data_IF_975661672701
#
_entry.id   IF_975661672701
#
_cell.length_a   1.000
_cell.length_b   1.000
_cell.length_c   1.000
_cell.angle_alpha   90.00
_cell.angle_beta   90.00
_cell.angle_gamma   90.00
#
_symmetry.space_group_name_H-M   'P 1'
#
loop_
_entity.id
_entity.type
_entity.pdbx_description
1 polymer ?
#
# COMPACT_ATOMS: atom_id res chain seq x y z
N UNK A 1 3.21 -3.69 -13.42
CA UNK A 1 2.42 -3.62 -12.16
C UNK A 1 2.77 -5.88 -11.38
N UNK A 2 2.87 -5.98 -10.37
CA UNK A 2 2.66 -7.23 -9.74
C UNK A 2 1.29 -7.69 -10.04
N UNK A 3 1.18 -8.57 -10.71
CA UNK A 3 -0.36 -9.02 -10.91
C UNK A 3 -0.26 -10.00 -9.44
N UNK A 4 -1.75 -9.92 -9.00
CA UNK A 4 -1.60 -10.66 -7.14
C UNK A 4 -1.64 -12.64 -7.77
N UNK A 5 -0.69 -13.16 -6.98
CA UNK A 5 -0.66 -14.31 -6.89
C UNK A 5 -2.00 -15.31 -6.82
N UNK A 6 -3.25 -14.36 -6.04
CA UNK A 6 -4.51 -14.84 -5.70
C UNK A 6 -5.38 -15.23 -7.64
N UNK A 7 -5.29 -16.36 -7.72
CA UNK A 7 -5.83 -16.81 -9.22
C UNK A 7 -7.94 -15.98 -9.59
N UNK A 8 -8.39 -15.47 -8.15
CA UNK A 8 -9.65 -15.03 -8.32
C UNK A 8 -9.62 -13.64 -8.42
N UNK A 9 -8.68 -13.19 -7.69
CA UNK A 9 -8.19 -11.60 -8.29
C UNK A 9 -7.56 -11.45 -9.70
N UNK A 10 -6.58 -12.51 -9.97
CA UNK A 10 -6.34 -12.54 -11.50
C UNK A 10 -7.33 -12.64 -12.38
N UNK A 11 -8.39 -13.40 -11.87
CA UNK A 11 -9.88 -13.28 -13.04
C UNK A 11 -10.86 -12.59 -12.97
N UNK A 12 -10.72 -11.50 -11.59
CA UNK A 12 -11.75 -10.43 -11.71
C UNK A 12 -10.39 -9.04 -12.07
N UNK A 13 -9.61 -9.24 -12.40
CA UNK A 13 -8.81 -7.67 -12.85
C UNK A 13 -8.78 -8.34 -15.09
N UNK A 14 -8.81 -9.74 -15.21
CA UNK A 14 -8.46 -10.06 -16.63
C UNK A 14 -10.16 -9.50 -17.33
N UNK A 15 -11.17 -9.41 -16.97
CA UNK A 15 -12.80 -9.37 -17.12
C UNK A 15 -12.79 -8.01 -16.49
N UNK A 16 -12.44 -7.01 -15.74
CA UNK A 16 -12.51 -5.58 -15.63
C UNK A 16 -12.72 -4.85 -17.02
N UNK A 17 -13.32 -4.47 -17.75
CA UNK A 17 -13.63 -3.70 -18.93
C UNK A 17 -12.71 -2.31 -18.58
N UNK A 18 -12.47 -1.86 -17.92
CA UNK A 18 -12.27 -0.49 -16.84
C UNK A 18 -10.55 -0.59 -16.47
N UNK A 19 -10.19 -1.37 -16.46
CA UNK A 19 -8.72 -2.43 -16.20
C UNK A 19 -7.63 -1.37 -17.23
N UNK A 20 -6.75 -0.53 -17.23
CA UNK A 20 -5.76 0.22 -18.16
C UNK A 20 -5.04 -0.79 -17.97
N UNK A 21 -4.52 -1.69 -19.21
CA UNK A 21 -3.53 -2.64 -19.60
C UNK A 21 -2.16 -2.20 -20.32
N UNK A 22 -2.65 -0.72 -20.71
CA UNK A 22 -1.07 0.08 -21.31
C UNK A 22 -1.09 1.36 -20.48
N UNK A 23 -0.26 1.53 -20.67
CA UNK A 23 0.20 2.97 -20.34
C UNK A 23 1.32 4.21 -20.48
N UNK A 24 0.73 5.18 -20.53
CA UNK A 24 1.95 6.13 -21.70
C UNK A 24 3.19 6.17 -20.87
N UNK A 25 4.79 6.54 -21.43
CA UNK A 25 5.55 6.96 -20.97
C UNK A 25 5.02 8.34 -20.14
N UNK A 26 4.40 9.35 -20.35
CA UNK A 26 4.02 10.47 -19.45
C UNK A 26 3.92 9.66 -18.14
N UNK A 27 3.12 9.04 -18.00
CA UNK A 27 2.31 8.77 -16.67
C UNK A 27 3.51 7.70 -16.11
N UNK A 28 4.71 7.36 -16.23
CA UNK A 28 5.72 6.62 -15.64
C UNK A 28 6.22 7.41 -15.64
N UNK A 29 6.86 8.73 -16.38
CA UNK A 29 7.45 10.14 -15.69
C UNK A 29 6.80 10.69 -14.11
N UNK A 30 4.87 10.87 -14.24
CA UNK A 30 4.58 11.81 -13.54
C UNK A 30 4.74 10.66 -11.73
N UNK A 31 4.30 9.43 -12.25
CA UNK A 31 4.62 8.53 -11.28
C UNK A 31 6.19 8.47 -10.59
N UNK A 32 7.32 8.78 -11.48
CA UNK A 32 8.54 8.46 -10.43
C UNK A 32 8.32 10.16 -10.15
N UNK A 33 7.99 11.59 -10.69
CA UNK A 33 8.61 12.44 -10.05
C UNK A 33 7.51 12.49 -8.61
N UNK A 34 6.49 11.90 -8.60
CA UNK A 34 5.64 11.91 -7.35
C UNK A 34 6.41 10.68 -6.42
N UNK A 35 6.98 9.97 -6.59
CA UNK A 35 7.69 9.15 -5.80
C UNK A 35 9.04 10.06 -5.00
N UNK A 36 10.06 11.19 -5.98
CA UNK A 36 10.85 11.49 -5.62
C UNK A 36 10.20 12.74 -4.21
N UNK A 37 8.94 12.98 -4.26
CA UNK A 37 8.24 14.03 -3.16
C UNK A 37 7.97 13.45 -1.93
N UNK A 38 7.87 11.97 -1.85
CA UNK A 38 7.15 10.96 -0.90
C UNK A 38 7.92 11.62 0.48
N UNK A 39 9.19 10.82 0.07
CA UNK A 39 9.80 11.40 1.64
C UNK A 39 9.90 13.07 1.93
N UNK A 40 9.45 14.03 1.16
CA UNK A 40 9.35 15.31 1.62
C UNK A 40 8.17 15.44 2.01
N UNK A 41 6.74 14.87 1.54
CA UNK A 41 5.38 14.97 1.97
C UNK A 41 4.88 14.22 3.29
N UNK A 42 5.76 12.76 3.54
CA UNK A 42 5.55 11.86 4.57
C UNK A 42 6.08 13.14 5.65
N UNK A 43 6.88 14.07 6.14
CA UNK A 43 7.48 14.37 6.75
C UNK A 43 6.63 15.86 7.26
N UNK A 44 5.34 15.87 6.33
CA UNK A 44 4.06 17.10 6.84
C UNK A 44 3.15 16.30 7.72
N UNK A 45 3.32 14.99 7.86
CA UNK A 45 1.67 14.26 8.16
C UNK A 45 1.87 14.37 9.72
N UNK A 46 1.08 15.09 10.20
CA UNK A 46 0.40 15.21 11.81
C UNK A 46 -0.27 14.42 12.25
N UNK A 47 -1.65 14.02 11.27
CA UNK A 47 -2.72 13.02 11.59
C UNK A 47 -2.33 11.41 12.13
N UNK A 48 -3.25 11.24 12.69
CA UNK A 48 -3.17 9.21 13.19
C UNK A 48 -2.92 8.92 11.57
N UNK A 49 -1.78 7.79 11.27
CA UNK A 49 -1.64 7.44 10.54
C UNK A 49 -1.52 5.80 10.50
N UNK A 50 -1.96 5.15 9.65
CA UNK A 50 -1.32 3.48 9.72
C UNK A 50 -1.25 3.34 8.03
N UNK A 51 0.17 2.74 8.28
CA UNK A 51 0.56 1.91 7.07
C UNK A 51 1.03 0.86 7.25
N UNK A 52 0.53 -0.09 6.05
CA UNK A 52 0.45 -1.43 5.58
C UNK A 52 1.64 -1.86 4.54
N UNK A 53 2.17 -2.56 4.73
CA UNK A 53 2.98 -2.97 3.72
C UNK A 53 3.24 -4.98 3.27
N UNK A 54 2.97 -5.54 2.48
CA UNK A 54 3.42 -6.33 2.11
C UNK A 54 4.67 -6.89 2.08
N UNK A 55 5.53 -7.35 2.46
CA UNK A 55 7.20 -8.00 2.74
C UNK A 55 7.51 -8.78 0.88
N UNK A 56 6.39 -9.00 0.75
CA UNK A 56 6.37 -9.89 -1.40
C UNK A 56 6.19 -8.79 -1.96
N UNK A 57 5.93 -7.52 -1.60
CA UNK A 57 5.50 -6.64 -2.57
C UNK A 57 6.89 -5.75 -3.54
N UNK A 58 6.64 -6.24 -4.82
CA UNK A 58 7.68 -6.25 -6.01
C UNK A 58 7.13 -5.01 -6.52
N UNK A 59 6.92 -4.30 -6.29
CA UNK A 59 6.21 -2.85 -7.01
C UNK A 59 6.68 -1.46 -6.02
N UNK A 60 6.52 -1.99 -4.76
CA UNK A 60 6.63 -0.66 -3.89
C UNK A 60 7.82 -1.43 -2.96
N UNK A 61 9.14 -1.41 -2.69
CA UNK A 61 10.29 -2.01 -2.41
C UNK A 61 9.82 -1.30 -0.26
N UNK A 62 9.85 -2.49 0.06
CA UNK A 62 9.32 -2.43 1.75
C UNK A 62 10.07 -1.49 2.27
N UNK A 63 11.51 -1.44 1.98
CA UNK A 63 12.62 -0.46 3.04
C UNK A 63 12.31 0.97 2.52
N UNK A 64 11.46 1.31 1.29
CA UNK A 64 10.92 2.29 1.27
C UNK A 64 10.32 3.26 1.76
N UNK A 65 8.74 2.10 1.69
CA UNK A 65 8.18 2.22 2.56
C UNK A 65 8.00 2.77 4.19
N UNK A 66 9.10 1.78 4.87
CA UNK A 66 9.41 1.97 6.13
C UNK A 66 10.65 2.88 6.46
N UNK A 67 11.19 3.81 5.10
CA UNK A 67 11.77 4.76 5.27
C UNK A 67 10.85 6.32 5.32
N UNK A 68 9.72 6.07 4.58
CA UNK A 68 8.75 7.36 4.25
C UNK A 68 8.07 7.38 5.87
N UNK A 69 7.60 6.53 6.43
CA UNK A 69 6.93 5.82 7.73
C UNK A 69 7.75 6.38 8.91
N UNK A 70 9.15 6.33 8.47
CA UNK A 70 10.16 7.28 9.94
C UNK A 70 10.03 8.33 9.81
N UNK A 71 9.95 8.88 8.69
CA UNK A 71 10.19 10.66 8.59
C UNK A 71 8.32 11.23 8.76
N UNK A 72 7.46 9.97 9.14
CA UNK A 72 6.06 10.84 9.31
C UNK A 72 6.36 11.55 10.61
N UNK A 73 5.86 12.47 11.17
CA UNK A 73 6.04 13.06 12.54
C UNK A 73 5.10 13.03 13.21
N UNK A 74 4.05 12.21 12.60
CA UNK A 74 2.92 11.97 13.74
C UNK A 74 3.29 11.24 14.75
N UNK A 75 2.62 12.00 16.08
CA UNK A 75 2.60 11.14 17.53
C UNK A 75 1.88 9.75 17.70
N UNK A 76 0.64 9.61 16.97
CA UNK A 76 0.09 8.10 16.35
C UNK A 76 0.10 7.54 15.18
N UNK A 77 1.11 6.76 14.98
CA UNK A 77 1.56 5.92 13.96
C UNK A 77 1.86 4.79 14.07
N UNK A 78 1.27 3.51 13.17
CA UNK A 78 1.29 2.39 13.34
C UNK A 78 1.66 2.14 12.07
N UNK A 79 2.82 1.22 12.40
CA UNK A 79 3.27 0.29 11.25
C UNK A 79 2.76 -1.34 11.14
N UNK A 80 2.50 -1.62 10.10
CA UNK A 80 2.35 -3.25 10.20
C UNK A 80 2.52 -3.70 9.00
N UNK A 81 3.72 -4.97 8.62
CA UNK A 81 4.29 -5.79 7.88
C UNK A 81 4.02 -6.99 7.73
N UNK A 82 3.58 -7.29 7.06
CA UNK A 82 2.61 -9.12 6.65
C UNK A 82 3.63 -9.67 5.33
N UNK A 83 4.37 -10.62 6.34
CA UNK A 83 5.79 -11.30 5.20
C UNK A 83 5.34 -12.31 4.17
N UNK A 84 3.64 -12.44 4.06
CA UNK A 84 2.97 -13.14 3.07
C UNK A 84 2.27 -12.67 2.08
N UNK A 85 2.33 -11.05 1.99
CA UNK A 85 1.57 -10.33 1.24
C UNK A 85 2.18 -9.22 0.64
N UNK A 86 1.95 -9.66 -0.94
CA UNK A 86 2.21 -8.61 -1.81
C UNK A 86 2.06 -7.20 -2.21
N UNK A 87 1.85 -6.79 -3.16
CA UNK A 87 1.64 -5.12 -3.40
C UNK A 87 0.18 -4.92 -3.37
N UNK A 88 -0.66 -5.72 -3.70
CA UNK A 88 -2.11 -5.53 -3.59
C UNK A 88 -2.65 -6.59 -2.70
N UNK A 89 -2.15 -5.77 -1.24
CA UNK A 89 -2.59 -6.69 -0.21
C UNK A 89 -4.35 -6.84 0.16
N UNK A 90 -4.95 -6.38 -0.34
CA UNK A 90 -6.85 -6.27 -0.70
C UNK A 90 -7.02 -7.83 -1.49
N UNK A 91 -6.62 -7.96 -2.11
CA UNK A 91 -6.33 -8.79 -2.72
C UNK A 91 -5.55 -10.61 -2.69
N UNK A 92 -5.21 -10.52 -1.01
CA UNK A 92 -4.74 -11.63 -0.51
C UNK A 92 -5.45 -12.53 -0.40
N UNK A 93 -5.09 -13.77 -0.55
CA UNK A 93 -6.21 -15.38 -0.23
C UNK A 93 -6.80 -15.27 0.83
N UNK A 94 -5.75 -15.16 1.95
CA UNK A 94 -6.30 -14.85 3.51
C UNK A 94 -6.20 -13.31 4.04
N UNK A 95 -7.35 -12.60 4.13
CA UNK A 95 -6.84 -11.05 4.46
C UNK A 95 -7.40 -11.10 6.15
N UNK A 96 -8.23 -11.90 6.87
CA UNK A 96 -8.69 -11.92 8.18
C UNK A 96 -7.72 -11.30 9.07
N UNK A 97 -6.25 -11.54 9.39
CA UNK A 97 -5.66 -10.75 9.84
C UNK A 97 -5.57 -9.19 9.58
N UNK A 98 -5.60 -9.00 8.23
CA UNK A 98 -5.50 -7.50 7.71
C UNK A 98 -6.84 -6.67 7.69
N UNK A 99 -7.67 -7.79 8.27
CA UNK A 99 -9.11 -6.92 8.20
C UNK A 99 -9.16 -6.19 9.43
N UNK A 100 -8.84 -8.00 10.26
CA UNK A 100 -8.87 -7.31 11.67
C UNK A 100 -8.03 -6.10 12.23
N UNK A 101 -6.55 -6.29 11.82
CA UNK A 101 -5.93 -5.16 11.78
C UNK A 101 -6.50 -3.65 11.57
N UNK A 102 -6.92 -3.58 10.61
CA UNK A 102 -7.32 -2.05 10.12
C UNK A 102 -8.63 -1.71 11.17
N UNK A 103 -10.09 -2.42 11.35
CA UNK A 103 -10.57 -2.66 12.13
C UNK A 103 -10.44 -2.13 13.32
N UNK A 104 -9.48 -2.94 14.60
CA UNK A 104 -9.05 -2.85 15.84
C UNK A 104 -8.59 -0.89 15.85
N UNK A 105 -7.58 -1.23 14.61
CA UNK A 105 -7.04 0.31 14.60
C UNK A 105 -7.96 1.72 14.43
N UNK A 106 -8.84 1.62 14.20
CA UNK A 106 -9.99 2.50 13.20
C UNK A 106 -10.77 2.54 14.51
N UNK A 107 -11.34 1.64 15.26
CA UNK A 107 -12.22 1.70 16.44
C UNK A 107 -11.26 2.21 17.87
N UNK A 108 -10.07 1.93 17.86
CA UNK A 108 -9.37 2.27 18.85
C UNK A 108 -9.31 3.84 18.67
N UNK A 109 -9.80 4.11 17.91
CA UNK A 109 -9.38 5.76 17.74
C UNK A 109 -10.96 6.21 17.26
N UNK A 110 -11.98 5.78 17.27
CA UNK A 110 -13.43 6.15 16.64
C UNK A 110 -13.62 6.20 18.29
N UNK A 111 -14.54 7.32 18.62
CA UNK A 111 -15.53 8.47 19.37
C UNK A 111 -16.93 7.54 19.24
#
# INVERSE_FOLDING_TARGET
>A
MACPTNPDAVTLLENDTFWVRQRTKAFYWQITLMHSHTLARAATITIPMLVIQGERDISVVPAATRQAFDRIPSKDKTFISYPEYEHDTEFAIDRSQLDTDIVSWIKARSV
#
